data_IF_981578841118
#
_entry.id   IF_981578841118
#
_cell.length_a   1.000
_cell.length_b   1.000
_cell.length_c   1.000
_cell.angle_alpha   90.00
_cell.angle_beta   90.00
_cell.angle_gamma   90.00
#
_symmetry.space_group_name_H-M   'P 1'
#
loop_
_entity.id
_entity.type
_entity.pdbx_description
1 polymer ?
#
# COMPACT_ATOMS: atom_id res chain seq x y z
N UNK A 1 -0.42 23.18 -61.70
CA UNK A 1 -1.70 21.85 -61.34
C UNK A 1 -0.74 21.50 -60.16
N UNK A 2 -1.79 22.08 -59.30
CA UNK A 2 -1.39 21.69 -57.18
C UNK A 2 -1.99 20.33 -57.56
N UNK A 3 -1.22 19.34 -56.85
CA UNK A 3 -1.61 17.85 -56.65
C UNK A 3 -2.29 17.84 -55.73
N UNK A 4 -3.57 17.77 -55.40
CA UNK A 4 -4.65 17.71 -53.81
C UNK A 4 -4.18 16.03 -53.92
N UNK A 5 -3.37 15.98 -52.82
CA UNK A 5 -3.34 14.39 -52.49
C UNK A 5 -4.65 14.04 -51.35
N UNK A 6 -5.17 13.00 -52.14
CA UNK A 6 -6.71 12.83 -51.83
C UNK A 6 -6.52 11.40 -50.48
N UNK A 7 -5.57 11.07 -49.60
CA UNK A 7 -5.33 10.98 -48.42
C UNK A 7 -6.09 11.35 -47.12
N UNK A 8 -6.76 10.54 -46.62
CA UNK A 8 -7.53 10.82 -45.35
C UNK A 8 -6.57 10.62 -44.34
N UNK A 9 -5.65 11.44 -44.20
CA UNK A 9 -4.48 11.52 -42.89
C UNK A 9 -5.30 11.02 -41.67
N UNK A 10 -6.40 11.45 -41.89
CA UNK A 10 -7.03 11.28 -40.19
C UNK A 10 -8.18 9.95 -40.34
N UNK A 11 -7.46 9.36 -41.04
CA UNK A 11 -7.83 7.53 -41.22
C UNK A 11 -6.65 6.60 -40.93
N UNK A 12 -5.64 7.14 -40.62
CA UNK A 12 -4.86 6.47 -40.29
C UNK A 12 -3.60 6.97 -39.84
N UNK A 13 -4.46 7.59 -38.43
CA UNK A 13 -3.92 8.03 -37.53
C UNK A 13 -4.20 6.45 -36.49
N UNK A 14 -3.27 6.44 -35.71
CA UNK A 14 -3.77 5.35 -34.86
C UNK A 14 -4.56 5.98 -33.83
N UNK A 15 -5.74 5.58 -33.32
CA UNK A 15 -6.56 6.30 -32.41
C UNK A 15 -5.60 6.04 -31.60
N UNK A 16 -5.27 7.10 -30.63
CA UNK A 16 -4.40 7.32 -29.34
C UNK A 16 -5.42 7.31 -28.74
N UNK A 17 -5.70 6.47 -27.84
CA UNK A 17 -6.61 5.60 -26.27
C UNK A 17 -6.46 7.15 -25.67
N UNK A 18 -7.16 8.34 -25.43
CA UNK A 18 -7.09 9.12 -24.39
C UNK A 18 -6.75 8.77 -23.11
N UNK A 19 -5.95 9.07 -22.76
CA UNK A 19 -5.41 8.65 -21.63
C UNK A 19 -6.78 8.70 -20.82
N UNK A 20 -7.76 8.12 -20.12
CA UNK A 20 -8.61 8.36 -19.02
C UNK A 20 -7.97 9.22 -17.79
N UNK A 21 -8.34 10.69 -17.77
CA UNK A 21 -7.91 11.18 -16.63
C UNK A 21 -7.62 10.81 -15.30
N UNK A 22 -6.86 10.68 -14.68
CA UNK A 22 -6.08 9.54 -13.65
C UNK A 22 -7.19 10.36 -12.75
N UNK A 23 -7.93 9.94 -12.12
CA UNK A 23 -8.78 10.24 -10.83
C UNK A 23 -7.94 10.81 -10.20
N UNK A 24 -7.88 11.86 -9.26
CA UNK A 24 -7.08 12.02 -8.24
C UNK A 24 -6.87 11.09 -7.08
N UNK A 25 -6.43 10.51 -6.81
CA UNK A 25 -6.01 9.33 -5.57
C UNK A 25 -6.53 9.56 -4.45
N UNK A 26 -7.22 8.59 -4.14
CA UNK A 26 -8.03 8.47 -2.51
C UNK A 26 -7.18 8.82 -1.62
N UNK A 27 -6.75 9.43 -0.19
CA UNK A 27 -6.05 9.48 0.39
C UNK A 27 -7.02 9.44 1.93
N UNK A 28 -6.14 8.42 3.04
CA UNK A 28 -6.78 9.24 4.23
C UNK A 28 -6.35 10.04 4.92
N UNK A 29 -7.22 10.41 5.68
CA UNK A 29 -6.86 11.62 6.78
C UNK A 29 -6.05 10.77 8.20
N UNK A 30 -5.27 11.56 8.40
CA UNK A 30 -4.69 10.93 9.96
C UNK A 30 -5.77 10.52 10.94
N UNK A 31 -7.00 11.07 10.90
CA UNK A 31 -8.05 10.93 11.58
C UNK A 31 -8.74 9.60 11.43
N UNK A 32 -9.00 9.08 10.19
CA UNK A 32 -9.16 7.41 9.71
C UNK A 32 -8.17 6.85 9.75
N UNK A 33 -6.92 7.10 9.54
CA UNK A 33 -5.92 6.31 9.69
C UNK A 33 -5.53 5.40 11.63
N UNK A 34 -5.82 6.42 12.18
CA UNK A 34 -6.30 6.19 13.92
C UNK A 34 -7.39 5.69 14.19
N UNK A 35 -8.24 5.49 13.75
CA UNK A 35 -9.73 4.98 13.89
C UNK A 35 -9.28 3.98 13.24
N UNK A 36 -8.97 3.43 12.01
CA UNK A 36 -9.02 2.25 11.31
C UNK A 36 -7.67 1.16 12.06
N UNK A 37 -6.48 2.01 12.28
CA UNK A 37 -5.94 0.85 13.48
C UNK A 37 -5.89 0.51 14.86
N UNK A 38 -7.16 1.61 15.36
CA UNK A 38 -7.80 1.47 16.67
C UNK A 38 -8.63 0.60 16.81
N UNK A 39 -9.51 -0.18 15.54
CA UNK A 39 -10.32 -0.86 15.37
C UNK A 39 -10.03 -2.18 15.35
N UNK A 40 -8.38 -2.23 15.43
CA UNK A 40 -7.80 -4.14 15.07
C UNK A 40 -7.75 -4.15 16.77
N UNK A 41 -8.43 -5.16 16.80
CA UNK A 41 -8.05 -6.34 18.08
C UNK A 41 -7.28 -6.55 18.04
N UNK A 42 -5.87 -6.25 18.39
CA UNK A 42 -4.37 -6.66 18.60
C UNK A 42 -4.41 -7.99 19.56
N UNK A 43 -5.57 -8.40 20.84
CA UNK A 43 -5.59 -9.36 21.49
C UNK A 43 -5.41 -10.64 20.57
N UNK A 44 -6.36 -10.66 19.50
CA UNK A 44 -6.82 -11.86 19.06
C UNK A 44 -5.63 -12.46 18.16
N UNK A 45 -5.05 -13.23 17.09
CA UNK A 45 -4.65 -13.87 16.58
C UNK A 45 -4.72 -13.24 15.06
N UNK A 46 -6.21 -13.31 14.96
CA UNK A 46 -6.11 -12.61 13.48
C UNK A 46 -6.15 -11.36 13.62
N UNK A 47 -6.07 -10.37 14.39
CA UNK A 47 -6.38 -9.31 14.46
C UNK A 47 -4.72 -8.89 14.67
N UNK A 48 -3.82 -9.18 15.04
CA UNK A 48 -1.65 -9.32 15.07
C UNK A 48 -1.41 -9.36 13.78
N UNK A 49 -2.06 -10.43 12.89
CA UNK A 49 -1.91 -10.57 11.33
C UNK A 49 -2.36 -8.95 10.81
N UNK A 50 -3.77 -8.91 11.15
CA UNK A 50 -4.24 -8.07 10.50
C UNK A 50 -3.63 -6.46 10.48
N UNK A 51 -2.90 -6.15 11.86
CA UNK A 51 -2.01 -5.20 11.99
C UNK A 51 -1.27 -5.06 11.33
N UNK A 52 -0.39 -5.67 11.31
CA UNK A 52 1.06 -5.89 10.47
C UNK A 52 0.39 -5.94 9.00
N UNK A 53 -0.27 -6.45 8.45
CA UNK A 53 0.23 -6.37 7.00
C UNK A 53 -0.70 -4.22 7.15
N UNK A 54 -1.96 -4.13 7.50
CA UNK A 54 -1.95 -2.57 7.73
C UNK A 54 -0.85 -2.09 7.67
N UNK A 55 -0.35 -2.09 8.96
CA UNK A 55 1.11 -1.41 9.31
C UNK A 55 2.11 -1.19 8.11
N UNK A 56 2.54 -2.73 7.70
CA UNK A 56 3.44 -2.44 6.55
C UNK A 56 2.46 -1.46 5.18
N UNK A 57 1.50 -1.85 4.90
CA UNK A 57 0.58 -0.88 3.83
C UNK A 57 0.91 0.70 4.06
N UNK A 58 0.62 0.44 5.39
CA UNK A 58 1.02 2.27 5.57
C UNK A 58 2.43 2.80 5.75
N UNK A 59 2.92 1.99 6.38
CA UNK A 59 4.38 2.36 6.59
C UNK A 59 5.54 2.36 5.19
N UNK A 60 5.33 1.30 5.17
CA UNK A 60 6.67 0.74 3.69
C UNK A 60 5.88 1.26 2.13
N UNK A 61 4.79 1.70 2.36
CA UNK A 61 3.77 1.09 1.23
C UNK A 61 3.51 0.23 0.16
N UNK A 62 3.58 -1.09 0.32
CA UNK A 62 4.00 -2.06 -0.10
C UNK A 62 2.45 -2.37 -0.64
N UNK A 63 2.81 -3.02 -1.83
CA UNK A 63 1.48 -3.54 -2.75
C UNK A 63 0.71 -5.09 -1.96
N UNK A 64 -0.43 -4.91 -2.24
CA UNK A 64 -0.95 -5.75 -1.39
C UNK A 64 -0.56 -7.79 -2.04
N UNK A 65 0.07 -8.01 -3.58
CA UNK A 65 0.61 -8.65 -3.50
C UNK A 65 1.82 -9.00 -3.21
N UNK A 66 3.02 -8.07 -2.68
CA UNK A 66 4.20 -8.34 -1.83
C UNK A 66 3.96 -8.56 -0.75
N UNK A 67 2.92 -8.03 0.02
CA UNK A 67 2.72 -8.02 1.46
C UNK A 67 2.14 -9.62 1.64
N UNK A 68 1.47 -9.76 0.82
CA UNK A 68 0.93 -11.67 0.51
C UNK A 68 2.08 -12.23 0.14
N UNK A 69 3.23 -12.24 -0.26
CA UNK A 69 4.35 -12.91 -0.83
C UNK A 69 5.59 -12.97 -0.28
N UNK A 70 5.12 -11.94 1.49
CA UNK A 70 6.56 -11.92 2.20
C UNK A 70 6.75 -13.22 2.98
N UNK A 71 8.13 -13.49 2.62
CA UNK A 71 8.65 -14.71 3.92
C UNK A 71 9.58 -14.76 4.93
N UNK A 72 10.20 -15.40 5.31
CA UNK A 72 10.98 -15.34 6.59
C UNK A 72 12.15 -15.15 6.32
N UNK A 73 12.85 -15.29 4.79
CA UNK A 73 13.96 -14.78 3.96
C UNK A 73 13.70 -13.53 3.57
N UNK A 74 12.93 -12.51 3.44
CA UNK A 74 12.67 -11.12 3.17
C UNK A 74 13.08 -10.69 4.43
N UNK A 75 13.26 -10.64 5.32
CA UNK A 75 13.03 -9.94 6.99
C UNK A 75 14.97 -10.19 7.14
N UNK A 76 15.50 -9.15 7.00
CA UNK A 76 16.90 -9.25 7.37
C UNK A 76 16.83 -8.61 8.89
N UNK A 77 16.61 -9.20 10.03
CA UNK A 77 16.43 -8.39 11.50
C UNK A 77 17.87 -8.03 11.74
N UNK A 78 18.84 -8.37 11.65
CA UNK A 78 20.34 -7.96 11.97
C UNK A 78 20.76 -6.35 11.41
N UNK A 79 20.30 -6.36 10.06
CA UNK A 79 20.56 -5.19 9.55
C UNK A 79 18.97 -4.10 9.09
N UNK A 80 18.51 -4.90 9.96
CA UNK A 80 17.01 -4.16 10.05
C UNK A 80 16.63 -3.54 8.79
N UNK A 81 16.63 -4.64 7.86
CA UNK A 81 15.96 -4.35 6.31
C UNK A 81 14.97 -5.43 6.00
N UNK A 82 14.13 -4.93 5.25
CA UNK A 82 13.56 -5.96 4.35
C UNK A 82 13.69 -5.59 2.86
N UNK A 83 13.98 -7.07 2.36
CA UNK A 83 14.60 -7.36 1.09
C UNK A 83 13.57 -8.48 0.18
N UNK A 84 13.14 -7.95 -0.93
CA UNK A 84 12.43 -8.67 -1.82
C UNK A 84 12.06 -7.86 -3.04
N UNK A 85 11.40 -9.87 -3.72
CA UNK A 85 11.85 -8.96 -5.43
C UNK A 85 9.78 -8.48 -5.72
N UNK A 86 9.52 -6.94 -6.23
CA UNK A 86 8.30 -7.18 -6.16
C UNK A 86 7.57 -7.99 -7.09
N UNK A 87 6.39 -8.47 -7.12
CA UNK A 87 5.77 -8.95 -7.84
C UNK A 87 5.20 -8.46 -9.21
N UNK A 88 5.10 -7.16 -9.42
CA UNK A 88 4.85 -6.61 -10.57
C UNK A 88 5.65 -6.29 -11.69
N UNK A 89 7.00 -5.69 -11.00
CA UNK A 89 7.73 -5.14 -11.59
C UNK A 89 8.77 -6.26 -11.75
N UNK A 90 9.25 -6.69 -10.68
CA UNK A 90 10.39 -7.82 -11.03
C UNK A 90 11.46 -7.31 -10.39
N UNK A 91 11.32 -6.14 -10.05
CA UNK A 91 12.40 -5.49 -9.42
C UNK A 91 12.64 -5.36 -7.97
N UNK A 92 14.07 -5.82 -7.65
CA UNK A 92 15.09 -6.35 -6.03
C UNK A 92 14.51 -4.95 -5.47
N UNK A 93 13.76 -4.61 -4.29
CA UNK A 93 13.75 -4.17 -3.39
C UNK A 93 14.80 -4.16 -1.81
N UNK A 94 14.73 -3.27 -1.54
CA UNK A 94 15.43 -2.89 0.02
C UNK A 94 14.93 -1.50 0.48
N UNK A 95 14.21 -1.98 1.58
CA UNK A 95 13.59 -0.79 2.71
C UNK A 95 13.83 -1.38 3.92
N UNK A 96 14.12 -0.02 5.13
CA UNK A 96 14.46 0.05 6.12
C UNK A 96 13.06 -0.90 7.08
N UNK A 97 13.61 -1.94 7.63
CA UNK A 97 12.73 -2.21 8.68
C UNK A 97 12.07 -1.57 9.90
N UNK A 98 11.37 -0.27 9.68
CA UNK A 98 10.75 0.70 11.06
C UNK A 98 10.37 -0.11 12.25
N UNK A 99 11.28 0.36 13.23
CA UNK A 99 10.73 -0.31 14.70
C UNK A 99 9.57 -0.93 14.86
N UNK A 100 7.97 -0.38 14.75
CA UNK A 100 7.20 -0.76 15.00
C UNK A 100 6.69 -1.36 14.10
N UNK A 101 6.62 -1.56 12.33
CA UNK A 101 6.43 -2.78 11.57
C UNK A 101 7.32 -3.85 11.89
N UNK A 102 8.33 -3.83 12.47
CA UNK A 102 9.17 -4.87 12.99
C UNK A 102 8.65 -5.85 14.21
N UNK A 103 7.99 -5.07 15.07
CA UNK A 103 7.26 -5.48 15.99
C UNK A 103 6.65 -5.91 16.13
N UNK A 104 5.18 -5.17 15.42
CA UNK A 104 4.09 -5.79 14.43
C UNK A 104 4.15 -6.96 14.13
N UNK A 105 4.82 -7.83 13.32
CA UNK A 105 5.33 -8.63 12.85
C UNK A 105 6.13 -9.86 13.80
N UNK A 106 7.14 -9.62 14.72
CA UNK A 106 7.34 -10.49 15.79
C UNK A 106 6.16 -10.28 16.40
N UNK A 107 5.12 -9.67 16.86
CA UNK A 107 4.17 -10.20 17.78
C UNK A 107 2.96 -11.07 16.91
N UNK A 108 2.98 -10.96 15.85
CA UNK A 108 1.92 -11.96 14.93
C UNK A 108 2.88 -12.69 15.08
N UNK A 109 4.20 -13.45 14.90
CA UNK A 109 5.03 -14.59 14.57
C UNK A 109 4.72 -15.11 15.76
N UNK A 110 5.14 -14.50 16.60
CA UNK A 110 5.07 -14.97 18.32
C UNK A 110 4.12 -15.49 19.08
N UNK A 111 2.82 -14.98 18.54
CA UNK A 111 1.45 -15.32 19.06
C UNK A 111 0.53 -15.18 18.54
N UNK A 112 0.25 -14.94 17.41
CA UNK A 112 -0.54 -14.87 16.68
C UNK A 112 -0.55 -15.99 15.08
N UNK A 113 0.54 -16.31 14.74
CA UNK A 113 0.62 -17.12 13.70
C UNK A 113 -0.06 -18.51 14.00
N UNK A 114 -0.90 -19.30 12.85
CA UNK A 114 -0.87 -20.85 13.01
C UNK A 114 0.46 -21.37 13.34
N UNK A 115 0.75 -22.37 13.88
CA UNK A 115 1.91 -23.44 13.75
C UNK A 115 1.81 -24.38 12.73
N UNK A 116 2.17 -23.36 10.93
CA UNK A 116 1.82 -24.31 9.91
C UNK A 116 3.29 -24.42 9.51
N UNK A 117 3.68 -25.05 8.63
CA UNK A 117 4.51 -25.66 7.67
C UNK A 117 4.58 -24.69 6.92
N UNK A 118 5.21 -23.42 6.42
CA UNK A 118 4.98 -22.20 5.61
C UNK A 118 5.78 -21.39 5.31
N UNK A 119 6.77 -21.20 4.12
CA UNK A 119 7.60 -19.84 4.12
C UNK A 119 7.04 -18.47 4.34
N UNK A 120 5.85 -18.63 4.11
CA UNK A 120 5.30 -17.43 3.82
C UNK A 120 5.24 -16.96 5.15
N UNK A 121 5.26 -14.88 5.77
CA UNK A 121 5.14 -14.77 7.20
C UNK A 121 3.22 -14.46 7.28
N UNK A 122 2.68 -14.35 6.90
CA UNK A 122 1.33 -13.95 6.76
C UNK A 122 0.48 -15.47 6.06
N UNK A 123 -0.46 -15.63 6.77
CA UNK A 123 -1.35 -17.21 6.31
C UNK A 123 -2.63 -16.77 6.52
N UNK A 124 -3.80 -17.62 5.61
CA UNK A 124 -4.95 -17.22 6.34
C UNK A 124 -5.07 -17.74 7.74
N UNK A 125 -6.17 -17.56 8.56
CA UNK A 125 -6.79 -17.82 9.85
C UNK A 125 -8.17 -18.78 9.99
N UNK A 126 -8.02 -19.19 8.87
CA UNK A 126 -8.77 -20.63 8.32
C UNK A 126 -8.35 -21.97 8.06
N UNK A 127 -8.56 -22.79 8.36
CA UNK A 127 -7.87 -23.84 8.25
C UNK A 127 -8.23 -24.56 6.64
N UNK A 128 -7.30 -25.13 5.95
CA UNK A 128 -6.09 -25.60 6.58
C UNK A 128 -4.90 -24.46 6.79
N UNK A 129 -5.06 -23.37 7.05
CA UNK A 129 -4.11 -22.34 7.50
C UNK A 129 -3.45 -21.70 6.28
N UNK A 130 -3.74 -22.03 5.18
CA UNK A 130 -2.88 -21.87 3.64
C UNK A 130 -2.53 -20.33 3.45
N UNK A 131 -1.17 -19.97 3.12
CA UNK A 131 -0.67 -18.89 2.56
C UNK A 131 -1.83 -18.27 1.75
N UNK A 132 -1.81 -16.80 1.61
CA UNK A 132 -2.50 -16.31 0.87
C UNK A 132 -2.59 -16.61 -0.77
N UNK A 133 -3.93 -16.47 -1.09
CA UNK A 133 -3.61 -16.87 -2.83
C UNK A 133 -4.09 -15.45 -3.62
N UNK A 134 -4.00 -15.83 -4.93
CA UNK A 134 -3.66 -14.69 -5.92
C UNK A 134 -5.55 -14.03 -5.60
N UNK A 135 -6.29 -14.82 -5.44
CA UNK A 135 -7.85 -14.60 -5.13
C UNK A 135 -8.10 -13.71 -3.89
N UNK A 136 -7.26 -13.70 -2.92
CA UNK A 136 -7.64 -13.50 -1.95
C UNK A 136 -6.98 -11.79 -2.01
N UNK A 137 -8.44 -11.25 -1.82
CA UNK A 137 -8.07 -9.46 -1.31
C UNK A 137 -8.02 -9.15 -0.45
N UNK A 138 -7.07 -8.30 0.08
CA UNK A 138 -6.97 -7.87 1.31
C UNK A 138 -7.66 -6.36 1.25
N UNK A 139 -8.30 -6.21 0.50
CA UNK A 139 -9.27 -4.85 0.48
C UNK A 139 -10.07 -5.33 2.02
N UNK A 140 -10.88 -6.50 1.82
CA UNK A 140 -11.85 -6.88 2.40
C UNK A 140 -11.91 -6.79 3.93
N UNK A 141 -9.95 -6.67 4.05
CA UNK A 141 -10.21 -6.65 5.61
C UNK A 141 -9.65 -5.16 5.75
N UNK A 142 -9.43 -4.41 4.79
CA UNK A 142 -9.78 -3.00 5.29
C UNK A 142 -11.03 -2.40 5.07
N UNK A 143 -11.94 -2.87 4.32
CA UNK A 143 -13.15 -2.45 4.58
C UNK A 143 -14.41 -3.05 5.72
N UNK A 144 -13.57 -4.65 5.98
CA UNK A 144 -14.12 -4.77 7.80
C UNK A 144 -13.74 -3.88 8.82
N UNK A 145 -12.58 -3.41 8.90
CA UNK A 145 -12.09 -2.36 9.47
C UNK A 145 -12.89 -1.07 9.18
N UNK A 146 -12.67 -0.97 8.01
CA UNK A 146 -13.57 0.80 8.35
C UNK A 146 -14.67 0.58 8.77
N UNK A 147 -16.08 -0.36 8.63
CA UNK A 147 -17.38 -0.98 9.64
C UNK A 147 -17.08 -0.55 10.56
N UNK A 148 -15.69 -1.39 11.38
CA UNK A 148 -15.93 -1.85 12.91
C UNK A 148 -15.13 0.19 13.51
N UNK A 149 -14.43 0.65 12.38
CA UNK A 149 -14.40 1.90 12.72
C UNK A 149 -15.26 3.28 12.77
N UNK A 150 -16.05 2.87 12.00
CA UNK A 150 -17.37 3.42 11.30
C UNK A 150 -16.94 4.76 10.79
N UNK A 151 -16.04 4.35 10.10
CA UNK A 151 -15.56 5.24 8.79
C UNK A 151 -16.21 4.57 7.45
N UNK A 152 -16.72 5.97 6.68
CA UNK A 152 -17.90 5.65 5.22
C UNK A 152 -17.39 4.67 4.40
N UNK A 153 -17.65 3.89 3.73
CA UNK A 153 -16.85 2.90 3.07
C UNK A 153 -17.31 3.29 1.64
N UNK A 154 -18.51 4.16 1.46
CA UNK A 154 -19.11 4.97 -0.22
C UNK A 154 -18.63 5.73 -0.11
N UNK A 155 -18.54 6.31 -1.54
CA UNK A 155 -18.07 7.21 -2.51
C UNK A 155 -16.49 7.74 -2.46
N UNK A 156 -15.44 6.78 -1.53
CA UNK A 156 -14.24 6.73 -1.49
C UNK A 156 -13.49 5.31 -2.35
N UNK A 157 -12.88 5.31 -2.93
CA UNK A 157 -11.64 4.33 -3.59
C UNK A 157 -10.87 3.97 -2.20
N UNK A 158 -11.41 2.97 -1.25
CA UNK A 158 -10.47 2.50 0.26
C UNK A 158 -10.48 1.35 -0.01
N UNK A 159 -8.62 0.80 0.23
CA UNK A 159 -8.16 -0.31 0.12
C UNK A 159 -6.51 -0.28 0.32
N UNK A 160 -6.06 -1.18 0.18
CA UNK A 160 -4.39 -1.28 0.21
C UNK A 160 -3.67 -0.47 -0.64
N UNK A 161 -4.85 -0.03 -1.53
CA UNK A 161 -4.00 0.74 -2.62
C UNK A 161 -3.88 2.12 -2.29
N UNK A 162 -4.76 2.90 -1.65
CA UNK A 162 -5.36 4.01 -1.26
C UNK A 162 -4.37 4.20 0.01
N UNK A 163 -3.71 3.30 1.39
CA UNK A 163 -2.78 3.21 2.01
C UNK A 163 -1.64 3.92 1.20
N UNK A 164 -1.11 3.12 0.53
CA UNK A 164 0.44 3.18 -0.37
C UNK A 164 -0.12 4.86 -1.11
N UNK A 165 -1.39 4.88 -1.58
CA UNK A 165 -1.36 6.64 -2.19
C UNK A 165 -0.49 7.66 -0.87
N UNK A 166 -1.76 7.65 0.48
CA UNK A 166 -1.39 8.35 1.39
C UNK A 166 0.09 8.49 1.57
N UNK A 167 0.88 7.26 1.96
CA UNK A 167 2.02 7.30 2.33
C UNK A 167 2.98 8.03 1.30
N UNK A 168 2.85 8.01 -0.33
CA UNK A 168 3.52 8.97 -0.87
C UNK A 168 3.09 10.20 -0.51
N UNK A 169 1.78 10.27 -0.64
CA UNK A 169 1.84 12.00 -0.36
C UNK A 169 2.08 12.37 0.78
N UNK A 170 1.88 11.83 1.76
CA UNK A 170 2.87 12.51 3.44
C UNK A 170 4.37 12.52 2.60
N UNK A 171 4.96 11.46 1.98
CA UNK A 171 6.57 11.51 1.66
C UNK A 171 6.39 13.37 0.65
N UNK A 172 5.51 12.99 -0.29
CA UNK A 172 5.64 14.60 -1.09
C UNK A 172 5.48 16.02 -0.20
N UNK A 173 4.45 15.65 0.91
CA UNK A 173 4.36 16.90 2.26
C UNK A 173 5.05 17.30 2.40
N UNK A 174 6.68 16.37 2.86
CA UNK A 174 7.60 16.18 3.86
C UNK A 174 9.06 16.75 2.47
N UNK A 175 8.48 17.04 1.31
CA UNK A 175 9.14 17.65 0.33
C UNK A 175 10.49 16.65 -0.26
N UNK A 176 9.68 15.15 0.04
CA UNK A 176 10.56 14.20 -0.39
C UNK A 176 10.65 14.39 -1.77
N UNK A 177 11.68 14.30 -2.62
CA UNK A 177 11.80 14.21 -4.27
C UNK A 177 11.49 13.57 -4.98
N UNK A 178 10.09 13.46 -5.85
CA UNK A 178 9.32 12.46 -6.58
C UNK A 178 9.98 11.38 -7.30
N UNK A 179 11.20 10.94 -7.64
CA UNK A 179 12.55 10.09 -7.76
C UNK A 179 12.57 9.25 -6.30
N UNK A 180 13.01 9.60 -5.55
CA UNK A 180 13.53 9.21 -3.94
C UNK A 180 11.72 8.35 -3.72
N UNK A 181 10.44 9.05 -3.81
CA UNK A 181 9.07 8.85 -3.79
C UNK A 181 9.09 7.24 -4.90
N UNK A 182 9.25 7.80 -5.80
CA UNK A 182 9.30 6.96 -7.08
C UNK A 182 9.98 5.65 -6.75
N UNK A 183 10.90 5.49 -6.29
CA UNK A 183 12.19 4.06 -5.98
C UNK A 183 11.32 3.56 -4.45
N UNK A 184 10.97 4.55 -3.59
CA UNK A 184 10.22 3.73 -2.03
C UNK A 184 8.73 3.15 -2.74
N UNK A 185 8.13 3.88 -3.60
CA UNK A 185 7.00 2.89 -3.95
C UNK A 185 7.23 1.57 -4.95
N UNK A 186 8.47 2.11 -5.86
CA UNK A 186 9.10 0.90 -6.83
C UNK A 186 8.06 1.28 -8.43
N UNK A 187 8.07 2.52 -8.77
CA UNK A 187 7.48 2.89 -9.79
C UNK A 187 8.70 2.96 -10.63
N UNK A 188 7.95 2.45 -12.02
CA UNK A 188 9.12 2.31 -13.37
C UNK A 188 9.13 3.44 -14.17
N UNK A 189 8.17 3.85 -13.83
CA UNK A 189 7.77 5.55 -14.33
C UNK A 189 7.36 6.56 -13.74
N UNK A 190 8.17 7.55 -13.55
CA UNK A 190 8.29 8.80 -12.71
C UNK A 190 6.60 9.72 -13.18
N UNK A 191 6.35 9.24 -14.58
CA UNK A 191 4.89 9.88 -14.74
C UNK A 191 3.54 9.08 -14.16
N UNK A 192 3.69 7.99 -13.43
CA UNK A 192 2.98 6.95 -12.88
C UNK A 192 3.40 7.98 -10.95
N UNK A 193 4.32 8.41 -10.77
CA UNK A 193 4.18 9.30 -9.44
C UNK A 193 4.08 10.75 -9.54
N UNK A 194 4.12 11.38 -10.65
CA UNK A 194 3.82 12.71 -11.04
C UNK A 194 2.39 13.01 -11.11
N UNK A 195 1.42 12.08 -10.55
CA UNK A 195 0.22 11.62 -10.36
C UNK A 195 -0.19 12.21 -8.86
N UNK A 196 0.32 12.21 -7.92
CA UNK A 196 0.72 12.78 -6.33
C UNK A 196 0.72 14.32 -6.69
N UNK A 197 1.31 14.94 -8.00
CA UNK A 197 1.33 16.75 -8.20
C UNK A 197 0.00 17.12 -8.12
N UNK A 198 -1.09 16.44 -8.66
CA UNK A 198 -2.30 16.57 -8.52
C UNK A 198 -3.09 16.57 -7.57
N UNK A 199 -2.66 16.05 -6.61
CA UNK A 199 -3.21 16.14 -5.26
C UNK A 199 -3.44 17.11 -4.88
N UNK A 200 -4.36 18.16 -4.79
CA UNK A 200 -4.39 19.63 -3.80
C UNK A 200 -3.83 19.63 -2.59
N UNK A 201 -2.74 19.99 -2.59
CA UNK A 201 -1.76 20.30 -1.10
C UNK A 201 -2.34 21.12 -0.45
N UNK A 202 -3.69 21.80 -0.84
CA UNK A 202 -4.36 22.57 0.37
C UNK A 202 -4.84 21.10 1.34
N UNK A 203 -5.47 20.18 0.78
CA UNK A 203 -6.14 18.84 1.16
C UNK A 203 -5.56 18.32 1.77
N UNK A 204 -4.19 18.43 1.57
CA UNK A 204 -2.97 17.41 2.28
C UNK A 204 -2.55 18.08 3.40
N UNK A 205 -2.99 19.29 3.53
CA UNK A 205 -1.74 20.15 4.43
C UNK A 205 -3.02 19.67 5.78
N UNK A 206 -4.36 19.72 5.74
CA UNK A 206 -4.95 18.90 6.75
C UNK A 206 -4.40 17.62 7.79
N UNK A 207 -3.65 16.92 6.92
CA UNK A 207 -3.42 15.38 7.17
C UNK A 207 -1.77 15.36 7.74
N UNK A 208 -1.30 15.70 8.93
CA UNK A 208 -0.06 15.82 9.37
C UNK A 208 -0.15 14.65 9.78
N UNK A 209 0.16 13.61 9.30
CA UNK A 209 0.59 11.76 9.36
C UNK A 209 1.57 11.96 10.50
N UNK A 210 1.58 12.49 11.71
CA UNK A 210 2.18 11.67 12.81
C UNK A 210 2.00 10.23 13.14
N UNK A 211 2.63 9.54 12.27
CA UNK A 211 2.39 8.21 12.71
C UNK A 211 3.34 7.89 13.92
N UNK A 212 4.33 8.57 15.02
CA UNK A 212 4.44 8.19 16.24
C UNK A 212 3.42 8.72 17.04
N UNK A 213 2.49 9.25 17.15
CA UNK A 213 1.21 9.31 17.18
C UNK A 213 0.22 8.42 17.91
N UNK A 214 0.08 8.00 16.38
CA UNK A 214 -0.25 6.78 16.04
C UNK A 214 -0.34 5.64 17.39
N UNK A 215 0.79 5.10 17.14
CA UNK A 215 1.30 3.94 17.56
C UNK A 215 1.50 4.50 19.25
N UNK A 216 1.62 5.17 19.72
CA UNK A 216 1.66 5.51 21.30
C UNK A 216 0.37 5.17 21.49
N UNK A 217 -0.58 5.17 20.97
CA UNK A 217 -1.86 5.01 21.80
C UNK A 217 -2.91 3.39 21.54
N UNK A 218 -1.83 2.73 20.74
CA UNK A 218 -1.82 1.07 20.59
C UNK A 218 -1.64 0.54 21.91
#
# INVERSE_FOLDING_TARGET
QEGIVTVDFAAEMPMVKARKQTAIPSVWTHEELKRLIGAIDRGSPKGKRDYAIILIACRLGLRCTDIKGLRFENFNWAEKKLCFVQSKTKQPMELPLVPDVGWAVIDYLKYGRPKVESPYIFVRHMAPFLPFSEGDHLNQLIKAYMVKAHIPVSGKHRGMHSLRHTMASVLLEKDTPLPVISDIIGHLDTNSTAVYLKVDMAHLAECPLDFEEVIRLG
#
